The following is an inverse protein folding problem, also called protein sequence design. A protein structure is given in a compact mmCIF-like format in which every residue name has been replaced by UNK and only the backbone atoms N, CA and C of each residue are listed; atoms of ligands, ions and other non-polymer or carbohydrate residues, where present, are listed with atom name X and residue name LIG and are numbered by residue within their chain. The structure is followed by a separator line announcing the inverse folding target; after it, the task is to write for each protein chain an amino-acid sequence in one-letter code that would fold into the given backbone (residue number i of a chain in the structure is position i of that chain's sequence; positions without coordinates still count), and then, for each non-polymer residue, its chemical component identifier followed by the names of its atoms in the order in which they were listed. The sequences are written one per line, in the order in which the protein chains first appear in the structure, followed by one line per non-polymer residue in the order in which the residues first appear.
data_IF_760085107006
#
_entry.id   IF_760085107006
#
_cell.length_a   1.000
_cell.length_b   1.000
_cell.length_c   1.000
_cell.angle_alpha   90.00
_cell.angle_beta   90.00
_cell.angle_gamma   90.00
#
_symmetry.space_group_name_H-M   'P 1'
#
loop_
_entity.id
_entity.type
_entity.pdbx_description
1 polymer ?
#
# COMPACT_ATOMS: atom_id res chain seq x y z
N UNK A 1 -0.95 -22.05 -12.33
CA UNK A 1 -0.45 -22.08 -11.27
C UNK A 1 -1.20 -22.16 -10.58
N UNK A 2 -1.85 -22.36 -9.56
CA UNK A 2 -1.60 -21.52 -7.94
C UNK A 2 -1.13 -21.60 -6.57
N UNK A 3 -0.82 -20.35 -6.11
CA UNK A 3 0.23 -20.19 -4.93
C UNK A 3 -0.32 -19.82 -4.02
N UNK A 4 -0.73 -20.37 -2.39
CA UNK A 4 -1.03 -19.67 -1.10
C UNK A 4 0.16 -19.44 -1.03
N UNK A 5 0.39 -18.42 -0.29
CA UNK A 5 1.61 -17.81 0.51
C UNK A 5 1.28 -17.01 1.39
N UNK A 6 2.06 -16.83 2.28
CA UNK A 6 2.06 -16.00 3.64
C UNK A 6 3.44 -15.20 3.20
N UNK A 7 2.89 -14.00 3.79
CA UNK A 7 3.25 -12.60 3.49
C UNK A 7 3.28 -11.80 4.82
N UNK A 8 4.49 -11.77 5.98
CA UNK A 8 4.78 -10.81 7.05
C UNK A 8 5.82 -9.79 7.04
N UNK A 9 5.36 -8.94 7.54
CA UNK A 9 6.48 -7.77 7.10
C UNK A 9 5.79 -6.72 8.36
N UNK A 10 6.94 -5.37 8.48
CA UNK A 10 7.27 -4.28 9.08
C UNK A 10 6.72 -3.34 8.41
N UNK A 11 5.55 -2.23 9.00
CA UNK A 11 5.18 -1.16 8.20
C UNK A 11 5.99 0.16 8.71
N UNK A 12 6.87 0.05 7.99
CA UNK A 12 7.85 1.41 8.13
C UNK A 12 8.19 2.64 7.12
N UNK A 13 7.83 2.51 6.10
CA UNK A 13 7.35 3.09 5.27
C UNK A 13 6.02 4.27 5.21
N UNK A 14 5.67 5.15 4.56
CA UNK A 14 4.37 5.72 4.45
C UNK A 14 3.94 5.08 3.10
N UNK A 15 2.59 4.72 2.85
CA UNK A 15 2.41 4.19 2.04
C UNK A 15 1.45 5.35 1.62
N UNK A 16 1.08 5.54 0.09
CA UNK A 16 0.68 6.67 -0.52
C UNK A 16 -0.44 6.24 -1.72
N UNK A 17 -1.98 6.56 -1.54
CA UNK A 17 -2.58 6.23 -2.53
C UNK A 17 -2.64 7.39 -3.69
N UNK A 18 -3.70 6.86 -5.18
CA UNK A 18 -3.62 7.74 -5.93
C UNK A 18 -4.85 7.97 -6.44
N UNK A 19 -5.59 8.96 -6.93
CA UNK A 19 -6.68 9.20 -7.55
C UNK A 19 -6.48 8.53 -9.03
N UNK A 20 -7.38 8.85 -9.58
CA UNK A 20 -7.86 8.56 -11.41
C UNK A 20 -6.80 9.66 -11.70
N UNK A 21 -6.36 10.53 -11.65
CA UNK A 21 -5.52 11.73 -11.79
C UNK A 21 -4.42 11.43 -11.65
N UNK A 22 -3.87 10.28 -11.02
CA UNK A 22 -2.40 10.06 -10.45
C UNK A 22 -1.89 11.07 -9.49
N UNK A 23 -3.09 11.65 -8.67
CA UNK A 23 -2.77 12.90 -7.63
C UNK A 23 -2.93 11.97 -6.11
N UNK A 24 -2.07 12.15 -5.50
CA UNK A 24 -2.27 11.69 -3.74
C UNK A 24 -3.54 11.91 -3.50
N UNK A 25 -4.48 10.65 -2.90
CA UNK A 25 -5.57 10.67 -2.27
C UNK A 25 -5.52 10.17 -1.22
N UNK A 26 -4.34 10.00 -0.58
CA UNK A 26 -4.28 9.59 0.79
C UNK A 26 -2.87 9.11 1.00
N UNK A 27 -2.78 8.74 2.46
CA UNK A 27 -1.50 8.61 3.17
C UNK A 27 -1.64 7.75 4.46
N UNK A 28 -0.57 6.74 4.73
CA UNK A 28 -0.76 6.02 5.65
C UNK A 28 0.61 5.95 6.11
N UNK A 29 1.06 6.90 7.28
CA UNK A 29 2.54 7.29 7.60
C UNK A 29 2.94 5.72 8.61
N UNK A 30 4.14 5.15 8.08
CA UNK A 30 5.39 4.47 9.24
C UNK A 30 4.13 4.26 10.51
N UNK A 31 3.59 3.44 10.80
CA UNK A 31 3.37 2.76 12.52
C UNK A 31 4.29 1.92 13.00
N UNK A 32 5.08 1.11 12.65
CA UNK A 32 6.01 0.66 13.33
C UNK A 32 5.79 -0.98 13.42
N UNK A 33 4.41 -1.25 13.38
CA UNK A 33 3.77 -2.39 13.38
C UNK A 33 4.19 -3.23 12.59
N UNK A 34 3.63 -5.03 13.02
CA UNK A 34 4.02 -5.79 11.84
C UNK A 34 2.53 -6.26 11.78
N UNK A 35 2.72 -7.05 10.22
CA UNK A 35 1.68 -7.50 10.06
C UNK A 35 1.95 -9.10 9.24
N UNK A 36 0.58 -9.65 8.89
CA UNK A 36 1.01 -11.12 8.28
C UNK A 36 -1.04 -11.10 7.52
N UNK A 37 -0.41 -11.86 6.12
CA UNK A 37 -1.72 -11.81 5.50
C UNK A 37 -1.39 -12.84 4.77
N UNK A 38 -2.21 -13.73 4.16
CA UNK A 38 -1.90 -14.65 3.23
C UNK A 38 -2.84 -14.44 2.03
N UNK A 39 -2.02 -13.77 1.00
CA UNK A 39 -2.57 -13.82 -0.39
C UNK A 39 -2.58 -15.17 -1.03
N UNK A 40 -3.17 -15.30 -1.91
CA UNK A 40 -3.51 -16.10 -3.31
C UNK A 40 -3.07 -15.82 -4.61
N UNK A 41 -1.77 -16.04 -5.01
CA UNK A 41 -1.28 -16.13 -6.41
C UNK A 41 -1.76 -16.93 -7.48
N UNK A 42 -2.85 -16.38 -8.37
CA UNK A 42 -2.82 -16.95 -10.04
C UNK A 42 -1.64 -16.51 -11.33
N UNK A 43 -0.86 -17.81 -11.53
CA UNK A 43 0.18 -17.17 -12.53
C UNK A 43 -0.51 -17.98 -13.56
N UNK A 44 -0.01 -18.36 -14.93
CA UNK A 44 -0.30 -18.14 -16.07
C UNK A 44 1.53 -18.49 -17.24
N UNK A 45 2.13 -19.47 -16.85
CA UNK A 45 3.57 -19.81 -17.48
C UNK A 45 3.87 -20.41 -18.71
N UNK A 46 4.19 -19.92 -19.76
CA UNK A 46 4.39 -19.99 -21.08
C UNK A 46 5.92 -19.59 -21.62
N UNK A 47 6.38 -20.71 -22.06
CA UNK A 47 8.08 -20.41 -22.59
C UNK A 47 8.97 -20.07 -21.92
N UNK A 48 8.88 -20.31 -20.79
CA UNK A 48 9.46 -19.92 -19.32
C UNK A 48 9.60 -18.76 -18.90
N UNK A 49 8.18 -18.23 -19.15
CA UNK A 49 7.93 -16.72 -19.01
C UNK A 49 6.69 -16.67 -17.93
N UNK A 50 6.70 -15.89 -17.01
CA UNK A 50 5.20 -15.27 -16.12
C UNK A 50 4.26 -14.66 -17.38
N UNK A 51 3.42 -14.88 -17.63
CA UNK A 51 3.00 -13.74 -18.71
C UNK A 51 1.57 -13.23 -18.28
N UNK A 52 0.68 -13.72 -17.31
CA UNK A 52 -0.26 -13.48 -16.48
C UNK A 52 -0.10 -13.43 -14.81
N UNK A 53 -0.39 -12.52 -14.39
CA UNK A 53 -0.24 -12.99 -13.04
C UNK A 53 -1.56 -12.42 -12.07
N UNK A 54 -2.41 -12.66 -11.29
CA UNK A 54 -3.80 -12.27 -10.63
C UNK A 54 -3.74 -13.03 -9.20
N UNK A 55 -3.25 -11.64 -8.34
CA UNK A 55 -3.28 -12.02 -6.93
C UNK A 55 -4.57 -11.69 -5.64
N UNK A 56 -5.13 -12.19 -5.26
CA UNK A 56 -6.35 -11.80 -3.85
C UNK A 56 -5.35 -11.68 -2.61
N UNK A 57 -5.49 -10.85 -2.30
CA UNK A 57 -4.97 -10.68 -0.49
C UNK A 57 -5.88 -9.76 0.33
N UNK A 58 -6.19 -10.54 1.40
CA UNK A 58 -7.07 -9.71 2.70
C UNK A 58 -6.65 -8.44 3.26
N UNK A 59 -6.76 -7.71 2.02
CA UNK A 59 -6.40 -6.07 2.13
C UNK A 59 -6.76 -5.35 3.70
N UNK A 60 -8.32 -5.49 4.06
CA UNK A 60 -8.87 -5.31 5.07
C UNK A 60 -7.82 -5.63 6.33
N UNK A 61 -7.97 -6.86 6.53
CA UNK A 61 -7.15 -7.67 7.59
C UNK A 61 -6.37 -7.26 7.69
N UNK A 62 -5.32 -6.54 6.48
CA UNK A 62 -4.03 -6.38 6.52
C UNK A 62 -3.84 -4.22 6.98
N UNK A 63 -5.01 -3.88 7.16
CA UNK A 63 -4.95 -2.72 7.15
C UNK A 63 -5.61 -2.47 8.20
N UNK A 64 -6.29 -3.38 8.97
CA UNK A 64 -6.63 -3.33 11.04
C UNK A 64 -5.46 -3.91 11.43
N UNK A 65 -4.38 -4.76 11.30
CA UNK A 65 -3.13 -4.61 12.09
C UNK A 65 -2.25 -3.35 12.25
N UNK A 66 -1.84 -2.74 11.19
CA UNK A 66 -1.01 -1.32 11.71
C UNK A 66 -2.17 -0.38 12.48
N UNK A 67 -3.47 -0.74 12.27
CA UNK A 67 -4.24 0.26 13.05
C UNK A 67 -4.69 1.40 11.90
N UNK A 68 -4.99 1.17 10.90
CA UNK A 68 -5.79 2.05 9.95
C UNK A 68 -6.31 2.03 9.85
N UNK A 69 -7.95 0.85 10.53
CA UNK A 69 -8.92 0.76 10.24
C UNK A 69 -9.72 0.70 11.70
N UNK A 70 -10.63 1.05 12.64
CA UNK A 70 -10.70 2.58 12.51
C UNK A 70 -9.08 2.82 13.21
N UNK A 71 -9.22 4.26 12.19
CA UNK A 71 -7.82 5.03 12.51
C UNK A 71 -8.22 6.10 13.89
N UNK A 72 -7.17 5.55 14.95
CA UNK A 72 -7.10 6.82 16.44
C UNK A 72 -6.89 8.14 15.61
N UNK A 73 -7.92 9.43 16.13
CA UNK A 73 -7.56 10.32 16.07
C UNK A 73 -6.06 11.33 15.75
N UNK A 74 -5.20 10.84 16.74
CA UNK A 74 -3.71 11.33 16.42
C UNK A 74 -3.64 10.35 14.85
N UNK A 75 -3.60 9.47 14.91
CA UNK A 75 -3.14 9.09 13.62
C UNK A 75 -3.12 9.54 12.43
N UNK A 76 -5.22 9.85 12.54
CA UNK A 76 -5.84 10.87 11.60
C UNK A 76 -4.89 11.89 10.90
N UNK A 77 -4.47 12.48 11.86
CA UNK A 77 -3.78 13.88 12.12
C UNK A 77 -2.17 13.63 11.65
N UNK A 78 -1.54 12.28 11.80
CA UNK A 78 -0.22 11.83 10.81
C UNK A 78 -0.38 11.65 9.28
N UNK A 79 -1.79 11.07 9.28
CA UNK A 79 -2.37 10.84 7.72
C UNK A 79 -2.36 12.24 7.06
N UNK A 80 -3.06 13.30 7.31
CA UNK A 80 -3.16 14.49 7.16
C UNK A 80 -1.49 15.23 6.67
N UNK A 81 -0.77 15.40 7.35
CA UNK A 81 0.39 15.69 7.58
C UNK A 81 1.13 15.02 6.16
N UNK A 82 1.01 13.41 6.39
CA UNK A 82 1.80 12.88 5.09
C UNK A 82 1.39 13.13 4.09
N UNK A 83 -0.17 13.13 3.52
CA UNK A 83 -1.00 13.49 2.60
C UNK A 83 -0.52 15.11 1.81
N UNK A 84 -0.18 15.73 2.82
CA UNK A 84 0.59 17.16 2.79
C UNK A 84 1.90 17.21 2.06
N UNK A 85 2.85 16.00 2.41
CA UNK A 85 3.50 16.39 1.93
C UNK A 85 4.15 15.34 1.01
N UNK A 86 3.43 14.14 0.45
CA UNK A 86 3.22 13.63 -0.54
C UNK A 86 2.74 14.41 -1.96
N UNK A 87 1.72 15.51 -1.20
CA UNK A 87 1.48 16.55 -2.86
C UNK A 87 2.09 17.32 -3.20
N UNK A 88 2.92 17.71 -1.47
CA UNK A 88 4.03 18.82 -2.26
C UNK A 88 5.30 18.32 -2.92
N UNK A 89 5.72 17.30 -2.79
CA UNK A 89 6.93 16.11 -3.55
C UNK A 89 6.26 16.03 -5.08
N UNK A 90 5.48 15.50 -5.19
CA UNK A 90 4.78 15.46 -6.40
C UNK A 90 4.71 16.83 -7.75
N UNK A 91 4.18 17.78 -7.03
CA UNK A 91 4.08 19.14 -7.63
C UNK A 91 5.55 20.03 -7.30
N UNK A 92 6.50 19.22 -7.01
CA UNK A 92 8.38 19.72 -7.09
C UNK A 92 8.13 18.95 -8.21
N UNK A 93 8.10 17.53 -8.47
CA UNK A 93 8.41 16.50 -9.56
C UNK A 93 7.77 17.21 -10.89
N UNK A 94 7.02 18.46 -10.94
CA UNK A 94 6.13 18.62 -12.58
C UNK A 94 6.82 19.73 -12.65
N UNK A 95 7.43 20.42 -12.04
CA UNK A 95 7.64 21.69 -12.10
C UNK A 95 8.93 21.19 -13.64
N UNK A 96 8.98 21.69 -14.75
CA UNK A 96 9.91 21.84 -15.84
C UNK A 96 11.43 22.58 -15.19
N UNK A 97 12.79 21.91 -15.27
CA UNK A 97 14.03 22.43 -15.25
C UNK A 97 14.65 23.47 -15.78
#
# INVERSE_FOLDING_TARGET
MVLPTTMSGRHTGTFVTYDENARPSGAFPATGKTFSVTPTHWCRIADGWLIEHWLNRDDLGQALQPGWAPPTPRYVLRMRLALRRARRSRADMNEPS
#
